data_IF_363310598192
#
_entry.id   IF_363310598192
#
_cell.length_a   1.000
_cell.length_b   1.000
_cell.length_c   1.000
_cell.angle_alpha   90.00
_cell.angle_beta   90.00
_cell.angle_gamma   90.00
#
_symmetry.space_group_name_H-M   'P 1'
#
loop_
_entity.id
_entity.type
_entity.pdbx_description
1 polymer ?
2 non-polymer ?
3 non-polymer ?
4 non-polymer ?
5 water ?
#
# COMPACT_ATOMS: atom_id res chain seq x y z
N UNK A 10 14.35 9.58 -20.01
CA UNK A 10 14.14 10.99 -20.45
C UNK A 10 14.05 11.94 -19.26
N UNK A 11 14.81 13.02 -19.34
CA UNK A 11 15.01 13.89 -18.19
C UNK A 11 14.40 15.27 -18.42
N UNK A 12 13.41 15.62 -17.62
CA UNK A 12 12.79 16.95 -17.71
C UNK A 12 13.83 18.04 -17.50
N UNK A 13 13.69 19.17 -18.22
CA UNK A 13 14.56 20.32 -18.00
C UNK A 13 14.58 20.73 -16.54
N UNK A 14 15.78 20.87 -15.99
CA UNK A 14 15.96 21.28 -14.61
C UNK A 14 15.37 22.67 -14.39
N UNK A 15 14.40 22.81 -13.46
CA UNK A 15 13.87 24.17 -13.21
C UNK A 15 14.95 25.12 -12.66
N UNK A 16 14.90 26.39 -13.06
CA UNK A 16 15.89 27.36 -12.61
C UNK A 16 16.13 27.42 -11.11
N UNK A 17 15.11 27.13 -10.30
CA UNK A 17 15.26 27.29 -8.85
C UNK A 17 15.94 26.08 -8.20
N UNK A 18 16.11 25.00 -8.95
CA UNK A 18 16.73 23.79 -8.38
C UNK A 18 18.24 23.78 -8.60
N UNK A 19 19.01 23.78 -7.50
CA UNK A 19 20.48 23.76 -7.63
C UNK A 19 21.04 22.42 -8.09
N UNK A 20 22.11 22.50 -8.88
CA UNK A 20 22.80 21.34 -9.42
C UNK A 20 23.14 20.28 -8.38
N UNK A 21 23.60 20.72 -7.21
CA UNK A 21 24.10 19.80 -6.19
C UNK A 21 23.02 18.87 -5.58
N UNK A 22 21.75 19.17 -5.84
CA UNK A 22 20.64 18.38 -5.29
C UNK A 22 20.06 17.39 -6.29
N UNK A 23 20.65 17.36 -7.49
CA UNK A 23 20.09 16.54 -8.56
C UNK A 23 20.55 15.10 -8.48
N UNK A 24 19.58 14.19 -8.35
CA UNK A 24 19.84 12.77 -8.34
C UNK A 24 18.69 12.15 -9.14
N UNK A 25 18.99 11.63 -10.33
CA UNK A 25 17.95 11.23 -11.27
C UNK A 25 17.39 9.84 -10.98
N UNK A 26 16.79 9.70 -9.80
CA UNK A 26 16.11 8.47 -9.42
C UNK A 26 14.81 8.27 -10.21
N UNK A 27 14.60 7.08 -10.74
CA UNK A 27 13.38 6.73 -11.49
C UNK A 27 12.51 5.80 -10.64
N UNK A 28 11.46 6.36 -10.04
CA UNK A 28 10.63 5.58 -9.11
C UNK A 28 9.88 4.41 -9.75
N UNK A 29 9.74 4.43 -11.09
CA UNK A 29 9.07 3.34 -11.80
C UNK A 29 10.01 2.29 -12.37
N UNK A 30 11.30 2.57 -12.36
CA UNK A 30 12.33 1.63 -12.87
C UNK A 30 13.70 1.97 -12.30
N UNK A 31 13.87 1.82 -10.97
CA UNK A 31 15.10 2.26 -10.34
C UNK A 31 16.26 1.37 -10.74
N UNK A 32 17.46 1.93 -10.72
CA UNK A 32 18.67 1.24 -11.18
C UNK A 32 18.89 -0.14 -10.59
N UNK A 33 18.72 -0.28 -9.29
CA UNK A 33 19.12 -1.56 -8.70
C UNK A 33 18.00 -2.61 -8.57
N UNK A 34 16.95 -2.46 -9.37
CA UNK A 34 15.70 -3.21 -9.19
C UNK A 34 15.84 -4.73 -9.04
N UNK A 35 16.51 -5.36 -10.01
CA UNK A 35 16.76 -6.81 -10.00
C UNK A 35 17.36 -7.34 -8.68
N UNK A 36 18.03 -6.48 -7.92
CA UNK A 36 18.58 -6.83 -6.61
C UNK A 36 17.63 -6.62 -5.40
N UNK A 37 16.40 -6.20 -5.67
CA UNK A 37 15.40 -6.04 -4.61
C UNK A 37 14.90 -4.60 -4.63
N UNK A 38 13.58 -4.42 -4.59
CA UNK A 38 13.03 -3.07 -4.75
C UNK A 38 13.39 -2.18 -3.58
N UNK A 39 13.24 -2.68 -2.36
CA UNK A 39 13.64 -1.88 -1.20
C UNK A 39 15.12 -1.47 -1.26
N UNK A 40 15.97 -2.41 -1.68
CA UNK A 40 17.41 -2.12 -1.83
C UNK A 40 17.66 -1.02 -2.86
N UNK A 41 16.90 -1.08 -3.96
CA UNK A 41 17.00 -0.10 -5.04
C UNK A 41 16.61 1.30 -4.57
N UNK A 42 15.59 1.41 -3.73
CA UNK A 42 15.21 2.72 -3.21
C UNK A 42 16.20 3.20 -2.15
N UNK A 43 16.75 2.25 -1.38
CA UNK A 43 17.69 2.59 -0.31
C UNK A 43 18.99 3.28 -0.79
N UNK A 44 19.24 3.27 -2.11
CA UNK A 44 20.38 3.98 -2.71
C UNK A 44 20.27 5.47 -2.40
N UNK A 45 19.03 5.94 -2.23
CA UNK A 45 18.77 7.33 -1.88
C UNK A 45 19.26 7.69 -0.49
N UNK A 46 19.71 6.67 0.27
CA UNK A 46 20.11 6.87 1.66
C UNK A 46 21.59 6.64 1.88
N UNK A 47 22.32 6.49 0.78
CA UNK A 47 23.79 6.41 0.84
C UNK A 47 24.34 7.77 1.27
N UNK A 48 25.53 7.79 1.86
CA UNK A 48 25.98 8.97 2.63
C UNK A 48 26.27 10.23 1.79
N UNK A 49 26.42 10.08 0.49
CA UNK A 49 26.66 11.22 -0.41
C UNK A 49 25.35 11.85 -0.91
N UNK A 50 24.22 11.29 -0.50
CA UNK A 50 22.92 11.77 -0.98
C UNK A 50 22.29 12.68 0.08
N UNK A 51 21.93 13.91 -0.33
CA UNK A 51 21.24 14.86 0.52
C UNK A 51 19.90 14.34 1.02
N UNK A 52 19.38 14.97 2.08
CA UNK A 52 18.11 14.57 2.71
C UNK A 52 16.95 14.86 1.75
N UNK A 53 17.15 15.86 0.89
CA UNK A 53 16.11 16.25 -0.07
C UNK A 53 16.78 16.44 -1.42
N UNK A 54 16.32 15.68 -2.42
CA UNK A 54 16.92 15.69 -3.75
C UNK A 54 15.87 15.96 -4.82
N UNK A 55 16.33 16.35 -6.01
CA UNK A 55 15.46 16.56 -7.16
C UNK A 55 15.83 15.55 -8.21
N UNK A 56 14.84 14.81 -8.72
CA UNK A 56 15.06 13.96 -9.88
C UNK A 56 14.40 14.59 -11.10
N UNK A 57 15.07 14.48 -12.24
CA UNK A 57 14.49 14.94 -13.49
C UNK A 57 13.68 13.87 -14.18
N UNK A 58 13.56 12.69 -13.58
CA UNK A 58 12.71 11.64 -14.15
C UNK A 58 11.23 11.91 -13.90
N UNK A 59 10.40 11.31 -14.75
CA UNK A 59 8.95 11.27 -14.54
C UNK A 59 8.37 12.67 -14.38
N UNK A 60 8.90 13.59 -15.19
CA UNK A 60 8.41 14.97 -15.17
C UNK A 60 9.19 15.94 -14.29
N UNK A 61 10.00 15.39 -13.36
CA UNK A 61 10.75 16.21 -12.40
C UNK A 61 10.00 16.39 -11.08
N UNK A 62 10.63 16.02 -9.97
CA UNK A 62 10.01 16.17 -8.67
C UNK A 62 11.06 16.07 -7.57
N UNK A 63 10.73 16.59 -6.40
CA UNK A 63 11.57 16.41 -5.22
C UNK A 63 11.38 15.00 -4.70
N UNK A 64 12.38 14.52 -3.96
CA UNK A 64 12.25 13.31 -3.14
C UNK A 64 12.86 13.58 -1.76
N UNK A 65 12.08 13.43 -0.70
CA UNK A 65 12.66 13.40 0.66
C UNK A 65 13.16 11.99 0.91
N UNK A 66 14.40 11.87 1.39
CA UNK A 66 15.03 10.56 1.44
C UNK A 66 15.18 10.02 2.86
N UNK A 67 14.81 10.82 3.86
CA UNK A 67 15.05 10.47 5.26
C UNK A 67 13.76 10.54 6.05
N UNK A 68 13.60 9.63 6.99
CA UNK A 68 12.40 9.60 7.81
C UNK A 68 12.01 10.92 8.44
N UNK A 69 12.98 11.67 8.96
CA UNK A 69 12.69 12.94 9.59
C UNK A 69 11.90 13.88 8.66
N UNK A 70 12.36 13.99 7.42
CA UNK A 70 11.72 14.91 6.45
C UNK A 70 10.41 14.36 5.90
N UNK A 71 10.37 13.05 5.66
CA UNK A 71 9.14 12.41 5.25
C UNK A 71 8.03 12.64 6.29
N UNK A 72 8.34 12.39 7.55
CA UNK A 72 7.34 12.64 8.60
C UNK A 72 6.93 14.11 8.67
N UNK A 73 7.92 15.00 8.65
CA UNK A 73 7.64 16.44 8.73
C UNK A 73 6.71 16.94 7.63
N UNK A 74 7.03 16.58 6.39
CA UNK A 74 6.19 16.98 5.25
C UNK A 74 4.79 16.39 5.34
N UNK A 75 4.66 15.15 5.81
CA UNK A 75 3.32 14.54 5.96
C UNK A 75 2.48 15.23 7.04
N UNK A 76 3.13 15.83 8.04
CA UNK A 76 2.44 16.60 9.07
C UNK A 76 2.00 17.97 8.56
N UNK A 77 2.77 18.55 7.64
CA UNK A 77 2.55 19.95 7.22
C UNK A 77 1.69 19.99 5.96
N UNK A 78 0.41 19.69 6.13
CA UNK A 78 -0.53 19.67 5.00
C UNK A 78 -0.77 21.09 4.44
N UNK A 79 -0.51 22.13 5.23
CA UNK A 79 -0.67 23.50 4.74
C UNK A 79 0.25 23.79 3.57
N UNK A 80 1.48 23.30 3.62
CA UNK A 80 2.44 23.48 2.55
C UNK A 80 2.46 22.32 1.58
N UNK A 81 2.20 21.11 2.09
CA UNK A 81 2.33 19.88 1.29
C UNK A 81 0.97 19.25 1.11
N UNK A 82 0.34 19.61 0.00
CA UNK A 82 -1.05 19.26 -0.27
C UNK A 82 -1.25 17.89 -0.94
N UNK A 83 -2.33 17.23 -0.58
CA UNK A 83 -2.72 15.95 -1.21
C UNK A 83 -3.55 16.14 -2.48
N UNK A 84 -3.76 17.38 -2.90
CA UNK A 84 -4.57 17.60 -4.08
C UNK A 84 -3.97 16.90 -5.30
N UNK A 85 -2.64 16.79 -5.35
CA UNK A 85 -1.94 16.13 -6.45
C UNK A 85 -0.91 15.18 -5.85
N UNK A 86 -1.35 13.99 -5.45
CA UNK A 86 -0.48 13.20 -4.57
C UNK A 86 0.40 12.15 -5.29
N UNK A 87 0.27 12.05 -6.61
CA UNK A 87 1.04 11.07 -7.40
C UNK A 87 1.94 11.67 -8.45
N UNK A 88 3.05 10.99 -8.71
CA UNK A 88 3.92 11.20 -9.85
C UNK A 88 3.54 10.09 -10.85
N UNK A 89 3.36 10.42 -12.12
CA UNK A 89 3.53 11.72 -12.76
C UNK A 89 2.34 12.65 -12.49
N UNK A 90 2.58 13.95 -12.69
CA UNK A 90 1.61 14.99 -12.42
C UNK A 90 0.23 14.69 -13.00
N UNK A 91 0.20 14.20 -14.24
CA UNK A 91 -1.05 13.86 -14.95
C UNK A 91 -1.94 12.86 -14.20
N UNK A 92 -1.32 11.87 -13.56
CA UNK A 92 -2.05 10.93 -12.70
C UNK A 92 -2.54 11.65 -11.43
N UNK A 93 -1.66 12.44 -10.83
CA UNK A 93 -1.96 13.18 -9.60
C UNK A 93 -3.12 14.13 -9.82
N UNK A 94 -3.15 14.77 -10.98
CA UNK A 94 -4.21 15.74 -11.26
C UNK A 94 -5.59 15.08 -11.47
N UNK A 95 -5.61 13.98 -12.21
CA UNK A 95 -6.85 13.20 -12.48
C UNK A 95 -7.42 12.53 -11.23
N UNK A 96 -6.55 12.23 -10.27
CA UNK A 96 -6.97 11.46 -9.11
C UNK A 96 -7.85 12.27 -8.16
N UNK A 97 -9.05 11.77 -7.86
CA UNK A 97 -10.02 12.50 -7.02
C UNK A 97 -10.67 11.66 -5.91
N UNK A 98 -10.05 10.52 -5.60
CA UNK A 98 -10.52 9.70 -4.50
C UNK A 98 -10.58 10.45 -3.18
N UNK A 99 -11.49 10.01 -2.31
CA UNK A 99 -11.70 10.62 -0.98
C UNK A 99 -11.43 9.57 0.07
N UNK A 100 -10.64 9.89 1.11
CA UNK A 100 -10.09 11.22 1.45
C UNK A 100 -8.69 11.55 0.91
N UNK A 101 -8.09 10.66 0.14
CA UNK A 101 -6.68 10.80 -0.24
C UNK A 101 -6.33 11.98 -1.15
N UNK A 102 -7.32 12.62 -1.81
CA UNK A 102 -7.01 13.78 -2.64
C UNK A 102 -7.45 15.07 -1.95
N UNK A 103 -7.76 14.97 -0.66
CA UNK A 103 -8.28 16.11 0.10
C UNK A 103 -7.34 16.47 1.24
N UNK A 104 -7.29 17.76 1.57
CA UNK A 104 -6.51 18.23 2.70
C UNK A 104 -7.44 18.50 3.90
N UNK A 105 -6.90 18.41 5.14
CA UNK A 105 -7.59 19.02 6.27
C UNK A 105 -7.72 20.52 5.94
N UNK A 106 -8.73 21.20 6.49
CA UNK A 106 -9.72 20.66 7.41
C UNK A 106 -10.83 19.83 6.78
N UNK A 107 -11.08 20.01 5.48
CA UNK A 107 -12.24 19.33 4.85
C UNK A 107 -12.16 17.82 5.01
N UNK A 108 -10.94 17.29 4.91
CA UNK A 108 -10.71 15.84 4.90
C UNK A 108 -11.17 15.14 6.19
N UNK A 109 -11.04 15.85 7.32
CA UNK A 109 -11.27 15.25 8.63
C UNK A 109 -12.60 14.49 8.74
N UNK A 110 -13.71 15.11 8.34
CA UNK A 110 -15.01 14.42 8.48
C UNK A 110 -15.28 13.30 7.46
N UNK A 111 -14.71 13.40 6.27
CA UNK A 111 -14.74 12.29 5.32
C UNK A 111 -13.94 11.12 5.85
N UNK A 112 -12.79 11.42 6.43
CA UNK A 112 -11.98 10.39 7.08
C UNK A 112 -12.74 9.70 8.22
N UNK A 113 -13.46 10.47 9.04
CA UNK A 113 -14.31 9.91 10.10
C UNK A 113 -15.33 8.91 9.55
N UNK A 114 -15.93 9.25 8.43
CA UNK A 114 -16.95 8.41 7.82
C UNK A 114 -16.34 7.10 7.27
N UNK A 115 -15.21 7.22 6.58
CA UNK A 115 -14.47 6.03 6.10
C UNK A 115 -14.07 5.12 7.26
N UNK A 116 -13.66 5.73 8.37
CA UNK A 116 -13.28 4.98 9.58
C UNK A 116 -14.40 4.10 10.13
N UNK A 117 -15.64 4.54 9.97
CA UNK A 117 -16.80 3.72 10.37
C UNK A 117 -16.85 2.38 9.66
N UNK A 118 -16.41 2.35 8.40
CA UNK A 118 -16.57 1.13 7.60
C UNK A 118 -15.31 0.24 7.53
N UNK A 119 -14.14 0.76 7.93
CA UNK A 119 -12.88 -0.04 7.94
C UNK A 119 -12.12 -0.08 9.29
N UNK A 120 -12.47 0.81 10.22
CA UNK A 120 -11.77 0.86 11.52
C UNK A 120 -11.93 -0.35 12.43
N UNK A 121 -11.36 -0.23 13.63
CA UNK A 121 -11.27 -1.31 14.63
C UNK A 121 -12.48 -2.24 14.84
N UNK A 122 -13.64 -1.69 15.25
CA UNK A 122 -14.81 -2.53 15.60
C UNK A 122 -15.24 -3.43 14.44
N UNK A 123 -15.16 -2.89 13.22
CA UNK A 123 -15.46 -3.64 12.00
C UNK A 123 -14.48 -4.81 11.80
N UNK A 124 -13.24 -4.60 12.22
CA UNK A 124 -12.20 -5.62 12.09
C UNK A 124 -12.64 -6.89 12.84
N UNK A 125 -13.12 -6.74 14.08
CA UNK A 125 -13.53 -7.88 14.91
C UNK A 125 -14.72 -8.68 14.34
N UNK A 126 -15.67 -7.99 13.72
CA UNK A 126 -16.76 -8.65 13.02
C UNK A 126 -16.28 -9.46 11.79
N UNK A 127 -15.22 -9.01 11.13
CA UNK A 127 -14.75 -9.66 9.90
C UNK A 127 -13.81 -10.83 10.15
N UNK A 128 -13.19 -10.82 11.32
CA UNK A 128 -12.17 -11.78 11.71
C UNK A 128 -12.49 -13.22 11.28
N UNK A 129 -13.76 -13.64 11.45
CA UNK A 129 -14.13 -15.04 11.15
C UNK A 129 -14.07 -15.33 9.67
N UNK A 130 -14.53 -14.37 8.87
CA UNK A 130 -14.49 -14.51 7.42
C UNK A 130 -13.04 -14.46 6.95
N UNK A 131 -12.22 -13.65 7.63
CA UNK A 131 -10.81 -13.51 7.25
C UNK A 131 -10.10 -14.83 7.49
N UNK A 132 -10.30 -15.38 8.69
CA UNK A 132 -9.73 -16.67 9.02
C UNK A 132 -10.29 -17.79 8.13
N UNK A 133 -11.60 -17.83 7.92
CA UNK A 133 -12.21 -18.82 7.00
C UNK A 133 -11.64 -18.79 5.59
N UNK A 134 -11.54 -17.58 5.02
CA UNK A 134 -11.02 -17.40 3.69
C UNK A 134 -9.56 -17.87 3.60
N UNK A 135 -8.75 -17.45 4.57
CA UNK A 135 -7.34 -17.83 4.62
C UNK A 135 -7.18 -19.35 4.61
N UNK A 136 -7.91 -20.01 5.50
CA UNK A 136 -7.91 -21.47 5.63
C UNK A 136 -8.33 -22.16 4.32
N UNK A 137 -9.43 -21.71 3.73
CA UNK A 137 -9.93 -22.37 2.52
C UNK A 137 -8.94 -22.21 1.38
N UNK A 138 -8.37 -21.01 1.24
CA UNK A 138 -7.36 -20.81 0.19
C UNK A 138 -6.17 -21.71 0.41
N UNK A 139 -5.66 -21.71 1.64
CA UNK A 139 -4.47 -22.48 1.93
C UNK A 139 -4.72 -23.99 1.74
N UNK A 140 -5.85 -24.48 2.23
CA UNK A 140 -6.18 -25.91 2.06
C UNK A 140 -6.27 -26.34 0.59
N UNK A 141 -6.73 -25.43 -0.27
CA UNK A 141 -6.85 -25.73 -1.69
C UNK A 141 -5.46 -25.92 -2.33
N UNK A 142 -4.48 -25.18 -1.82
CA UNK A 142 -3.13 -25.23 -2.37
C UNK A 142 -2.28 -26.35 -1.73
N UNK A 143 -2.54 -26.61 -0.44
CA UNK A 143 -1.69 -27.46 0.38
C UNK A 143 -1.25 -28.81 -0.26
N UNK A 144 -2.21 -29.60 -0.80
CA UNK A 144 -1.73 -30.91 -1.28
C UNK A 144 -1.03 -30.87 -2.63
N UNK A 145 -1.04 -29.71 -3.30
CA UNK A 145 -0.45 -29.57 -4.62
C UNK A 145 1.06 -29.49 -4.60
N UNK A 146 1.64 -29.09 -3.47
CA UNK A 146 3.08 -28.97 -3.31
C UNK A 146 3.70 -27.83 -4.09
N UNK A 147 2.86 -26.93 -4.58
CA UNK A 147 3.35 -25.75 -5.29
C UNK A 147 2.23 -24.74 -5.48
N UNK A 148 2.60 -23.47 -5.61
CA UNK A 148 1.67 -22.46 -6.06
C UNK A 148 2.47 -21.27 -6.58
N UNK A 149 1.79 -20.36 -7.27
CA UNK A 149 2.33 -19.01 -7.41
C UNK A 149 1.60 -18.21 -6.33
N UNK A 150 2.31 -17.94 -5.24
CA UNK A 150 1.67 -17.38 -4.05
C UNK A 150 0.93 -16.08 -4.38
N UNK A 151 1.52 -15.28 -5.25
CA UNK A 151 0.96 -13.97 -5.54
C UNK A 151 -0.39 -14.15 -6.24
N UNK A 152 -0.40 -15.05 -7.22
CA UNK A 152 -1.59 -15.31 -8.02
C UNK A 152 -2.65 -16.16 -7.30
N UNK A 153 -2.18 -17.13 -6.52
CA UNK A 153 -3.07 -18.19 -5.99
C UNK A 153 -3.60 -17.93 -4.57
N UNK A 154 -2.87 -17.13 -3.81
CA UNK A 154 -3.31 -16.76 -2.47
C UNK A 154 -3.51 -15.27 -2.36
N UNK A 155 -2.46 -14.50 -2.68
CA UNK A 155 -2.48 -13.07 -2.32
C UNK A 155 -3.55 -12.29 -3.10
N UNK A 156 -3.59 -12.48 -4.42
CA UNK A 156 -4.60 -11.78 -5.23
C UNK A 156 -6.06 -12.04 -4.81
N UNK A 157 -6.49 -13.32 -4.66
CA UNK A 157 -7.90 -13.56 -4.28
C UNK A 157 -8.32 -13.08 -2.89
N UNK A 158 -7.35 -12.91 -1.99
CA UNK A 158 -7.64 -12.74 -0.57
C UNK A 158 -8.28 -11.37 -0.21
N UNK A 159 -7.58 -10.23 -0.46
CA UNK A 159 -8.19 -8.95 -0.02
C UNK A 159 -9.43 -8.55 -0.80
N UNK A 160 -9.50 -8.88 -2.10
CA UNK A 160 -10.72 -8.56 -2.87
C UNK A 160 -11.93 -9.29 -2.28
N UNK A 161 -11.75 -10.55 -1.87
CA UNK A 161 -12.82 -11.31 -1.21
C UNK A 161 -13.30 -10.69 0.11
N UNK A 162 -12.35 -10.21 0.91
CA UNK A 162 -12.67 -9.55 2.17
C UNK A 162 -13.42 -8.25 1.90
N UNK A 163 -12.99 -7.51 0.88
CA UNK A 163 -13.71 -6.30 0.53
C UNK A 163 -15.17 -6.54 0.11
N UNK A 164 -15.41 -7.57 -0.70
CA UNK A 164 -16.77 -7.89 -1.13
C UNK A 164 -17.69 -8.10 0.06
N UNK A 165 -17.15 -8.74 1.09
CA UNK A 165 -17.92 -9.01 2.30
C UNK A 165 -18.23 -7.72 3.07
N UNK A 166 -17.22 -6.86 3.23
CA UNK A 166 -17.42 -5.53 3.83
C UNK A 166 -18.46 -4.71 3.09
N UNK A 167 -18.35 -4.70 1.76
CA UNK A 167 -19.16 -3.85 0.90
C UNK A 167 -20.50 -4.48 0.46
N UNK A 168 -20.76 -5.71 0.91
CA UNK A 168 -21.97 -6.44 0.50
C UNK A 168 -22.13 -6.53 -1.01
N UNK A 169 -21.04 -6.82 -1.71
CA UNK A 169 -21.05 -6.98 -3.16
C UNK A 169 -21.12 -8.46 -3.49
N UNK A 170 -21.81 -8.83 -4.59
CA UNK A 170 -21.95 -10.27 -4.82
C UNK A 170 -20.64 -10.92 -5.24
N UNK A 171 -20.43 -12.16 -4.79
CA UNK A 171 -19.25 -12.96 -5.12
C UNK A 171 -19.01 -13.07 -6.63
N UNK A 172 -20.09 -13.15 -7.41
CA UNK A 172 -19.92 -13.30 -8.85
C UNK A 172 -19.35 -12.05 -9.51
N UNK A 173 -19.31 -10.94 -8.77
CA UNK A 173 -18.75 -9.69 -9.29
C UNK A 173 -17.21 -9.65 -9.24
N UNK A 174 -16.62 -10.57 -8.49
CA UNK A 174 -15.18 -10.51 -8.24
C UNK A 174 -14.31 -10.41 -9.52
N UNK A 175 -14.51 -11.31 -10.50
CA UNK A 175 -13.60 -11.22 -11.67
C UNK A 175 -13.72 -9.91 -12.46
N UNK A 176 -14.92 -9.37 -12.53
CA UNK A 176 -15.12 -8.11 -13.21
C UNK A 176 -14.50 -6.97 -12.42
N UNK A 177 -14.72 -6.97 -11.11
CA UNK A 177 -14.14 -5.92 -10.26
C UNK A 177 -12.62 -5.99 -10.22
N UNK A 178 -12.07 -7.21 -10.21
CA UNK A 178 -10.62 -7.40 -10.32
C UNK A 178 -10.08 -6.85 -11.62
N UNK A 179 -10.81 -7.12 -12.71
CA UNK A 179 -10.43 -6.61 -14.01
C UNK A 179 -10.34 -5.08 -14.00
N UNK A 180 -11.37 -4.45 -13.44
CA UNK A 180 -11.47 -2.99 -13.38
C UNK A 180 -10.37 -2.39 -12.51
N UNK A 181 -10.17 -2.98 -11.33
CA UNK A 181 -9.15 -2.43 -10.44
C UNK A 181 -7.72 -2.61 -10.98
N UNK A 182 -7.42 -3.80 -11.51
CA UNK A 182 -6.13 -4.07 -12.17
C UNK A 182 -5.84 -3.09 -13.30
N UNK A 183 -6.90 -2.74 -14.05
CA UNK A 183 -6.79 -1.85 -15.18
C UNK A 183 -6.28 -0.47 -14.73
N UNK A 184 -6.63 -0.11 -13.50
CA UNK A 184 -6.27 1.17 -12.93
C UNK A 184 -4.89 1.18 -12.26
N UNK A 185 -4.60 0.13 -11.49
CA UNK A 185 -3.42 0.10 -10.62
C UNK A 185 -2.22 -0.63 -11.25
N UNK A 186 -2.47 -1.42 -12.29
CA UNK A 186 -1.38 -2.04 -13.03
C UNK A 186 -1.49 -1.59 -14.48
N UNK A 187 -1.32 -0.28 -14.75
CA UNK A 187 -1.58 0.19 -16.13
C UNK A 187 -0.55 -0.36 -17.12
N UNK A 188 -1.01 -0.66 -18.34
CA UNK A 188 -0.12 -1.12 -19.40
C UNK A 188 0.09 -0.06 -20.47
N UNK A 189 -0.55 1.09 -20.27
CA UNK A 189 -0.43 2.24 -21.17
C UNK A 189 -1.51 2.33 -22.23
N UNK A 190 -2.42 1.35 -22.25
CA UNK A 190 -3.52 1.32 -23.21
C UNK A 190 -4.68 2.27 -22.86
N UNK A 191 -4.75 2.65 -21.59
CA UNK A 191 -5.76 3.58 -21.09
C UNK A 191 -5.04 4.71 -20.38
N UNK A 192 -5.61 5.92 -20.40
CA UNK A 192 -5.13 6.96 -19.51
C UNK A 192 -5.56 6.57 -18.09
N UNK A 193 -4.91 7.16 -17.10
CA UNK A 193 -5.33 7.03 -15.69
C UNK A 193 -6.82 7.43 -15.54
N UNK A 194 -7.16 8.57 -16.13
CA UNK A 194 -8.54 9.07 -16.13
C UNK A 194 -9.54 8.05 -16.69
N UNK A 195 -9.19 7.42 -17.81
CA UNK A 195 -10.09 6.44 -18.42
C UNK A 195 -10.33 5.23 -17.52
N UNK A 196 -9.26 4.74 -16.92
CA UNK A 196 -9.32 3.59 -16.04
C UNK A 196 -10.18 3.92 -14.81
N UNK A 197 -9.99 5.12 -14.29
CA UNK A 197 -10.75 5.59 -13.13
C UNK A 197 -12.24 5.64 -13.44
N UNK A 198 -12.59 6.21 -14.59
CA UNK A 198 -14.00 6.27 -15.01
C UNK A 198 -14.65 4.89 -15.19
N UNK A 199 -13.90 3.95 -15.75
CA UNK A 199 -14.40 2.58 -15.89
C UNK A 199 -14.76 1.99 -14.52
N UNK A 200 -13.89 2.23 -13.53
CA UNK A 200 -14.19 1.81 -12.16
C UNK A 200 -15.42 2.53 -11.62
N UNK A 201 -15.47 3.85 -11.81
CA UNK A 201 -16.62 4.62 -11.37
C UNK A 201 -17.94 4.14 -11.96
N UNK A 202 -17.91 3.69 -13.23
CA UNK A 202 -19.09 3.17 -13.92
C UNK A 202 -19.71 1.93 -13.25
N UNK A 203 -18.87 1.13 -12.61
CA UNK A 203 -19.37 0.01 -11.80
C UNK A 203 -20.05 0.51 -10.51
N UNK A 204 -19.44 1.49 -9.86
CA UNK A 204 -19.88 1.96 -8.55
C UNK A 204 -21.14 2.82 -8.59
N UNK A 205 -21.26 3.63 -9.63
CA UNK A 205 -22.36 4.63 -9.73
C UNK A 205 -23.76 4.01 -9.53
N UNK A 206 -24.10 2.97 -10.31
CA UNK A 206 -25.42 2.35 -10.17
C UNK A 206 -25.66 1.76 -8.76
N UNK A 207 -24.62 1.20 -8.17
CA UNK A 207 -24.76 0.56 -6.85
C UNK A 207 -25.03 1.60 -5.78
N UNK A 208 -24.35 2.73 -5.89
CA UNK A 208 -24.56 3.85 -4.97
C UNK A 208 -25.99 4.35 -5.08
N UNK A 209 -26.46 4.48 -6.32
CA UNK A 209 -27.85 4.93 -6.57
C UNK A 209 -28.83 3.98 -5.88
N UNK A 210 -28.62 2.68 -6.09
CA UNK A 210 -29.49 1.66 -5.51
C UNK A 210 -29.52 1.71 -3.98
N UNK A 211 -28.35 1.96 -3.38
CA UNK A 211 -28.26 1.85 -1.93
C UNK A 211 -28.56 3.15 -1.21
N UNK A 212 -28.72 4.22 -1.97
CA UNK A 212 -29.30 5.46 -1.42
C UNK A 212 -30.83 5.39 -1.38
N UNK A 213 -31.43 4.68 -2.33
CA UNK A 213 -32.86 4.42 -2.29
C UNK A 213 -33.21 3.32 -1.28
N UNK A 214 -32.49 2.20 -1.35
CA UNK A 214 -32.74 1.06 -0.47
C UNK A 214 -31.47 0.63 0.25
N UNK A 215 -31.11 1.34 1.34
CA UNK A 215 -29.86 1.02 2.04
C UNK A 215 -29.89 -0.32 2.77
N UNK A 216 -28.72 -0.93 2.93
CA UNK A 216 -28.53 -2.05 3.84
C UNK A 216 -27.59 -1.63 4.97
N UNK A 217 -26.80 -2.56 5.48
CA UNK A 217 -25.81 -2.25 6.54
C UNK A 217 -24.36 -2.52 6.09
N UNK A 218 -24.19 -2.70 4.78
CA UNK A 218 -22.88 -2.89 4.16
C UNK A 218 -22.15 -1.54 4.10
N UNK A 219 -20.85 -1.59 3.81
CA UNK A 219 -20.03 -0.37 3.78
C UNK A 219 -20.48 0.66 2.76
N UNK A 220 -20.99 0.22 1.61
CA UNK A 220 -21.39 1.16 0.56
C UNK A 220 -22.62 1.93 1.01
N UNK A 221 -23.60 1.20 1.55
CA UNK A 221 -24.81 1.80 2.10
C UNK A 221 -24.50 2.85 3.17
N UNK A 222 -23.56 2.53 4.07
CA UNK A 222 -23.19 3.43 5.16
C UNK A 222 -22.50 4.72 4.66
N UNK A 223 -21.52 4.55 3.77
CA UNK A 223 -20.86 5.67 3.14
C UNK A 223 -21.84 6.52 2.32
N UNK A 224 -22.63 5.87 1.46
CA UNK A 224 -23.51 6.57 0.52
C UNK A 224 -24.65 7.33 1.21
N UNK A 225 -24.94 6.96 2.46
CA UNK A 225 -25.99 7.63 3.23
C UNK A 225 -25.45 8.43 4.43
N UNK A 226 -24.15 8.67 4.42
CA UNK A 226 -23.47 9.36 5.51
C UNK A 226 -23.73 10.86 5.54
N UNK A 227 -23.41 11.46 6.68
CA UNK A 227 -23.39 12.91 6.85
C UNK A 227 -21.96 13.39 7.04
N UNK A 228 -21.59 14.46 6.35
CA UNK A 228 -20.25 15.03 6.42
C UNK A 228 -20.32 16.54 6.51
N UNK A 229 -19.41 17.12 7.29
CA UNK A 229 -19.26 18.59 7.37
C UNK A 229 -20.58 19.36 7.41
N UNK A 230 -21.57 18.83 8.12
CA UNK A 230 -22.86 19.50 8.31
C UNK A 230 -24.03 19.16 7.38
N UNK A 231 -23.82 18.25 6.43
CA UNK A 231 -24.86 17.93 5.45
C UNK A 231 -24.74 16.48 4.96
N UNK A 232 -25.71 15.99 4.14
CA UNK A 232 -25.55 14.62 3.65
C UNK A 232 -24.51 14.53 2.55
N UNK A 233 -23.79 13.41 2.50
CA UNK A 233 -22.81 13.16 1.44
C UNK A 233 -23.51 13.16 0.07
N UNK A 234 -22.84 13.67 -0.96
CA UNK A 234 -23.41 13.66 -2.31
C UNK A 234 -23.14 12.29 -2.90
N UNK A 235 -23.87 11.96 -3.97
CA UNK A 235 -23.64 10.70 -4.68
C UNK A 235 -22.21 10.66 -5.22
N UNK A 236 -21.73 11.80 -5.71
CA UNK A 236 -20.40 11.88 -6.28
C UNK A 236 -19.31 11.69 -5.23
N UNK A 237 -19.48 12.30 -4.05
CA UNK A 237 -18.49 12.12 -2.97
C UNK A 237 -18.44 10.66 -2.51
N UNK A 238 -19.61 10.04 -2.36
CA UNK A 238 -19.71 8.63 -2.01
C UNK A 238 -18.96 7.77 -3.04
N UNK A 239 -19.10 8.10 -4.33
CA UNK A 239 -18.44 7.34 -5.39
C UNK A 239 -16.92 7.42 -5.25
N UNK A 240 -16.44 8.63 -4.97
CA UNK A 240 -15.02 8.91 -4.82
C UNK A 240 -14.42 8.28 -3.57
N UNK A 241 -15.25 8.12 -2.54
CA UNK A 241 -14.85 7.40 -1.33
C UNK A 241 -14.80 5.90 -1.58
N UNK A 242 -15.84 5.37 -2.22
CA UNK A 242 -15.96 3.94 -2.44
C UNK A 242 -14.84 3.41 -3.34
N UNK A 243 -14.41 4.25 -4.29
CA UNK A 243 -13.27 3.94 -5.15
C UNK A 243 -12.04 3.64 -4.33
N UNK A 244 -11.73 4.52 -3.38
CA UNK A 244 -10.58 4.34 -2.49
C UNK A 244 -10.71 3.12 -1.55
N UNK A 245 -11.89 2.95 -0.97
CA UNK A 245 -12.13 1.85 -0.04
C UNK A 245 -11.92 0.51 -0.72
N UNK A 246 -12.32 0.44 -1.99
CA UNK A 246 -12.08 -0.74 -2.83
C UNK A 246 -10.58 -0.93 -3.11
N UNK A 247 -9.91 0.07 -3.68
CA UNK A 247 -8.53 -0.12 -4.14
C UNK A 247 -7.47 -0.08 -3.04
N UNK A 248 -7.75 0.63 -1.94
CA UNK A 248 -6.74 0.88 -0.90
C UNK A 248 -6.16 -0.37 -0.27
N UNK A 249 -7.02 -1.38 -0.18
CA UNK A 249 -6.66 -2.62 0.47
C UNK A 249 -6.20 -3.72 -0.43
N UNK A 250 -6.09 -3.45 -1.74
CA UNK A 250 -5.79 -4.51 -2.70
C UNK A 250 -4.31 -4.69 -2.96
N UNK A 251 -3.72 -3.87 -3.84
CA UNK A 251 -2.31 -4.02 -4.20
C UNK A 251 -1.38 -3.94 -2.99
N UNK A 252 -1.69 -3.08 -2.02
CA UNK A 252 -0.84 -2.96 -0.82
C UNK A 252 -0.75 -4.32 -0.12
N UNK A 253 -1.90 -4.92 0.19
CA UNK A 253 -1.94 -6.22 0.88
C UNK A 253 -1.37 -7.34 0.00
N UNK A 254 -1.73 -7.37 -1.28
CA UNK A 254 -1.25 -8.42 -2.19
C UNK A 254 0.28 -8.40 -2.25
N UNK A 255 0.84 -7.22 -2.44
CA UNK A 255 2.27 -7.09 -2.66
C UNK A 255 3.02 -7.25 -1.35
N UNK A 256 2.43 -6.75 -0.26
CA UNK A 256 3.10 -6.88 1.02
C UNK A 256 3.18 -8.36 1.46
N UNK A 257 2.07 -9.06 1.34
CA UNK A 257 2.10 -10.52 1.60
C UNK A 257 3.14 -11.23 0.77
N UNK A 258 3.26 -10.84 -0.52
CA UNK A 258 4.25 -11.46 -1.38
C UNK A 258 5.68 -11.18 -0.93
N UNK A 259 5.99 -9.93 -0.54
CA UNK A 259 7.34 -9.63 -0.05
C UNK A 259 7.62 -10.50 1.19
N UNK A 260 6.62 -10.60 2.06
CA UNK A 260 6.78 -11.33 3.33
C UNK A 260 6.99 -12.81 3.08
N UNK A 261 6.23 -13.37 2.17
CA UNK A 261 6.33 -14.82 1.89
C UNK A 261 7.61 -15.15 1.14
N UNK A 262 8.06 -14.23 0.29
CA UNK A 262 9.34 -14.37 -0.38
C UNK A 262 10.49 -14.43 0.64
N UNK A 263 10.45 -13.52 1.61
CA UNK A 263 11.48 -13.48 2.65
C UNK A 263 11.45 -14.79 3.42
N UNK A 264 10.27 -15.19 3.89
CA UNK A 264 10.16 -16.44 4.67
C UNK A 264 10.57 -17.70 3.90
N UNK A 265 10.27 -17.76 2.61
CA UNK A 265 10.71 -18.90 1.78
C UNK A 265 12.22 -18.93 1.70
N UNK A 266 12.84 -17.75 1.73
CA UNK A 266 14.27 -17.61 1.56
C UNK A 266 15.02 -17.69 2.90
N UNK A 267 14.28 -17.68 4.01
CA UNK A 267 14.89 -17.71 5.34
C UNK A 267 14.32 -18.78 6.27
N UNK A 268 14.75 -20.04 6.10
CA UNK A 268 14.32 -21.14 6.94
C UNK A 268 14.40 -20.84 8.43
N UNK A 269 15.43 -20.10 8.84
CA UNK A 269 15.61 -19.78 10.26
C UNK A 269 14.54 -18.84 10.80
N UNK A 270 14.07 -17.93 9.95
CA UNK A 270 12.98 -17.02 10.33
C UNK A 270 11.64 -17.75 10.35
N UNK A 271 11.43 -18.66 9.41
CA UNK A 271 10.27 -19.55 9.43
C UNK A 271 10.21 -20.36 10.72
N UNK A 272 11.31 -21.06 10.99
CA UNK A 272 11.39 -21.95 12.16
C UNK A 272 11.13 -21.16 13.44
N UNK A 273 11.66 -19.94 13.49
CA UNK A 273 11.39 -19.04 14.60
C UNK A 273 9.90 -18.86 14.85
N UNK A 274 9.13 -18.59 13.80
CA UNK A 274 7.69 -18.34 13.97
C UNK A 274 6.91 -19.63 14.17
N UNK A 275 7.49 -20.74 13.70
CA UNK A 275 6.91 -22.05 13.90
C UNK A 275 7.06 -22.46 15.37
N UNK A 276 8.25 -22.26 15.93
CA UNK A 276 8.53 -22.63 17.31
C UNK A 276 7.94 -21.64 18.32
N UNK A 277 7.75 -20.41 17.86
CA UNK A 277 7.37 -19.30 18.73
C UNK A 277 6.23 -18.50 18.06
N UNK A 278 5.04 -19.11 17.91
CA UNK A 278 3.97 -18.41 17.17
C UNK A 278 3.50 -17.12 17.84
N UNK A 279 3.68 -17.00 19.15
CA UNK A 279 3.31 -15.77 19.86
C UNK A 279 4.10 -14.56 19.32
N UNK A 280 5.20 -14.81 18.61
CA UNK A 280 6.06 -13.75 18.02
C UNK A 280 5.54 -13.23 16.67
N UNK A 281 4.47 -13.82 16.16
CA UNK A 281 3.99 -13.45 14.81
C UNK A 281 3.53 -11.98 14.74
N UNK A 282 2.76 -11.47 15.74
CA UNK A 282 2.41 -10.02 15.69
C UNK A 282 3.65 -9.11 15.61
N UNK A 283 4.68 -9.41 16.40
CA UNK A 283 5.93 -8.65 16.31
C UNK A 283 6.62 -8.82 14.97
N UNK A 284 6.62 -10.06 14.44
CA UNK A 284 7.23 -10.33 13.15
C UNK A 284 6.51 -9.56 12.03
N UNK A 285 5.18 -9.50 12.14
CA UNK A 285 4.36 -8.70 11.20
C UNK A 285 4.86 -7.26 11.17
N UNK A 286 5.15 -6.71 12.35
CA UNK A 286 5.59 -5.31 12.43
C UNK A 286 6.97 -5.09 11.81
N UNK A 287 7.91 -5.99 12.11
CA UNK A 287 9.23 -5.91 11.54
C UNK A 287 9.23 -6.10 10.01
N UNK A 288 8.38 -7.03 9.53
CA UNK A 288 8.19 -7.19 8.09
C UNK A 288 7.53 -5.95 7.46
N UNK A 289 6.56 -5.33 8.15
CA UNK A 289 5.98 -4.04 7.66
C UNK A 289 7.06 -2.96 7.48
N UNK A 290 8.02 -2.92 8.39
CA UNK A 290 9.14 -2.01 8.28
C UNK A 290 10.07 -2.38 7.13
N UNK A 291 10.53 -3.63 7.08
CA UNK A 291 11.55 -4.04 6.13
C UNK A 291 11.05 -4.10 4.69
N UNK A 292 9.78 -4.46 4.52
CA UNK A 292 9.22 -4.66 3.21
C UNK A 292 8.12 -3.65 2.93
N UNK A 293 8.29 -2.48 3.55
CA UNK A 293 7.45 -1.29 3.27
C UNK A 293 7.45 -1.08 1.75
N UNK A 294 6.35 -0.55 1.20
CA UNK A 294 6.19 -0.58 -0.25
C UNK A 294 5.44 0.58 -0.92
N UNK A 295 4.97 1.54 -0.14
CA UNK A 295 4.18 2.65 -0.72
C UNK A 295 5.07 3.88 -0.87
N UNK A 296 4.86 4.61 -1.98
CA UNK A 296 5.51 5.90 -2.17
C UNK A 296 4.57 6.84 -2.92
N UNK A 297 3.74 7.58 -2.17
CA UNK A 297 3.06 8.74 -2.76
C UNK A 297 3.67 10.06 -2.25
N UNK A 298 2.93 11.14 -2.36
CA UNK A 298 3.52 12.42 -2.05
C UNK A 298 2.52 13.52 -2.08
N UNK A 299 3.05 14.72 -2.31
CA UNK A 299 2.29 15.96 -2.13
C UNK A 299 2.67 16.98 -3.20
N UNK A 300 1.91 18.09 -3.24
CA UNK A 300 2.25 19.23 -4.11
C UNK A 300 2.37 20.49 -3.28
N UNK A 301 3.39 21.32 -3.59
CA UNK A 301 3.60 22.57 -2.84
C UNK A 301 2.50 23.58 -3.07
N UNK A 302 1.90 24.06 -1.98
CA UNK A 302 0.81 25.06 -2.04
C UNK A 302 1.31 26.49 -2.22
N UNK A 303 2.59 26.68 -1.98
CA UNK A 303 3.23 27.99 -2.03
C UNK A 303 4.72 27.78 -2.06
N UNK A 304 5.47 28.84 -2.37
CA UNK A 304 6.92 28.79 -2.22
C UNK A 304 7.22 28.59 -0.74
N UNK A 305 8.22 27.75 -0.45
CA UNK A 305 8.52 27.39 0.93
C UNK A 305 9.96 26.88 1.04
N UNK A 306 10.67 27.39 2.04
CA UNK A 306 11.99 26.87 2.36
C UNK A 306 11.83 25.77 3.40
N UNK A 307 12.30 24.58 3.04
CA UNK A 307 12.15 23.36 3.83
C UNK A 307 13.54 22.77 4.00
N UNK A 308 14.00 22.69 5.26
CA UNK A 308 15.36 22.22 5.56
C UNK A 308 16.42 22.80 4.62
N UNK A 309 16.43 24.12 4.49
CA UNK A 309 17.43 24.83 3.69
C UNK A 309 17.28 24.77 2.17
N UNK A 310 16.19 24.17 1.68
CA UNK A 310 15.97 24.00 0.24
C UNK A 310 14.77 24.83 -0.22
N UNK A 311 14.97 25.67 -1.25
CA UNK A 311 13.85 26.46 -1.76
C UNK A 311 12.93 25.63 -2.66
N UNK A 312 11.70 25.43 -2.20
CA UNK A 312 10.66 24.72 -2.97
C UNK A 312 9.67 25.73 -3.56
N UNK A 313 9.19 25.45 -4.75
CA UNK A 313 8.37 26.43 -5.47
C UNK A 313 6.92 25.97 -5.53
N UNK A 314 5.98 26.92 -5.43
CA UNK A 314 4.55 26.56 -5.51
C UNK A 314 4.31 25.68 -6.73
N UNK A 315 3.63 24.56 -6.53
CA UNK A 315 3.32 23.62 -7.61
C UNK A 315 4.36 22.54 -7.87
N UNK A 316 5.54 22.64 -7.27
CA UNK A 316 6.52 21.53 -7.30
C UNK A 316 5.85 20.29 -6.70
N UNK A 317 6.15 19.12 -7.26
CA UNK A 317 5.75 17.87 -6.62
C UNK A 317 6.88 17.34 -5.79
N UNK A 318 6.52 16.73 -4.66
CA UNK A 318 7.49 16.10 -3.76
C UNK A 318 7.02 14.68 -3.45
N UNK A 319 7.86 13.72 -3.82
CA UNK A 319 7.64 12.32 -3.46
C UNK A 319 8.12 12.14 -2.02
N UNK A 320 7.27 11.55 -1.17
CA UNK A 320 7.59 11.38 0.25
C UNK A 320 7.42 9.90 0.53
N UNK A 321 8.46 9.12 0.24
CA UNK A 321 8.20 7.66 0.20
C UNK A 321 7.99 7.02 1.58
N UNK A 322 6.78 6.53 1.83
CA UNK A 322 6.46 5.90 3.10
C UNK A 322 7.45 4.79 3.39
N UNK A 323 7.88 4.13 2.31
CA UNK A 323 8.86 3.03 2.34
C UNK A 323 10.16 3.42 3.01
N UNK A 324 10.64 4.64 2.79
CA UNK A 324 12.01 4.97 3.20
C UNK A 324 12.23 5.21 4.69
N UNK A 325 11.20 5.65 5.41
CA UNK A 325 11.38 6.06 6.81
C UNK A 325 11.95 4.92 7.64
N UNK A 326 11.37 3.74 7.52
CA UNK A 326 11.78 2.60 8.34
C UNK A 326 13.07 1.94 7.85
N UNK A 327 13.46 2.23 6.61
CA UNK A 327 14.73 1.74 6.08
C UNK A 327 15.91 2.68 6.41
N UNK A 328 15.59 3.84 6.97
CA UNK A 328 16.55 4.88 7.27
C UNK A 328 17.35 4.40 8.49
N UNK A 329 18.67 4.32 8.35
CA UNK A 329 19.52 3.86 9.46
C UNK A 329 19.51 4.83 10.64
N UNK A 330 19.10 6.09 10.39
CA UNK A 330 18.88 7.07 11.44
C UNK A 330 17.64 6.75 12.31
N UNK A 331 16.71 5.92 11.80
CA UNK A 331 15.50 5.49 12.53
C UNK A 331 15.64 4.07 13.11
N UNK A 332 16.28 3.18 12.36
CA UNK A 332 16.47 1.78 12.82
C UNK A 332 17.87 1.31 12.49
N UNK A 333 18.63 0.96 13.53
CA UNK A 333 19.98 0.48 13.30
C UNK A 333 19.94 -0.84 12.52
N UNK A 334 20.88 -0.97 11.58
CA UNK A 334 21.01 -2.13 10.71
C UNK A 334 19.72 -2.38 9.93
N UNK A 335 19.27 -1.37 9.16
CA UNK A 335 17.88 -1.36 8.68
C UNK A 335 17.46 -2.49 7.75
N UNK A 336 18.41 -3.06 7.01
CA UNK A 336 18.10 -4.13 6.05
C UNK A 336 18.03 -5.52 6.70
N UNK A 337 18.53 -5.63 7.94
CA UNK A 337 18.50 -6.90 8.63
C UNK A 337 17.12 -7.07 9.25
N UNK A 338 16.54 -8.27 9.10
CA UNK A 338 15.23 -8.57 9.68
C UNK A 338 15.43 -9.19 11.07
N UNK A 339 14.87 -8.54 12.09
CA UNK A 339 15.02 -9.01 13.46
C UNK A 339 13.68 -8.96 14.15
N UNK A 340 13.10 -10.14 14.36
CA UNK A 340 11.79 -10.20 14.97
C UNK A 340 11.81 -9.73 16.43
N UNK A 341 13.01 -9.68 17.02
CA UNK A 341 13.22 -9.21 18.40
C UNK A 341 13.54 -7.71 18.47
N UNK A 342 13.60 -7.05 17.31
CA UNK A 342 13.89 -5.61 17.25
C UNK A 342 13.06 -4.84 18.25
N UNK A 343 13.69 -3.88 18.92
CA UNK A 343 13.14 -3.25 20.13
C UNK A 343 12.19 -2.06 19.92
N UNK A 344 12.64 -1.08 19.12
CA UNK A 344 11.82 0.07 18.75
C UNK A 344 11.69 0.08 17.23
N UNK A 345 10.73 -0.67 16.73
CA UNK A 345 10.45 -0.83 15.29
C UNK A 345 9.77 0.47 14.82
N UNK A 346 10.54 1.33 14.15
CA UNK A 346 10.04 2.60 13.65
C UNK A 346 9.82 2.51 12.14
N UNK A 347 8.65 2.93 11.69
CA UNK A 347 8.33 2.95 10.26
C UNK A 347 7.18 3.92 9.99
N UNK A 348 7.02 4.29 8.71
CA UNK A 348 5.79 4.97 8.25
C UNK A 348 5.12 4.16 7.14
N UNK A 349 5.08 2.84 7.32
CA UNK A 349 4.56 1.98 6.27
C UNK A 349 3.12 2.28 5.91
N UNK A 350 2.33 2.69 6.91
CA UNK A 350 0.93 3.06 6.74
C UNK A 350 0.76 4.57 6.64
N UNK A 351 1.85 5.25 6.33
CA UNK A 351 1.82 6.70 6.22
C UNK A 351 1.99 7.43 7.53
N UNK A 352 1.65 8.71 7.50
CA UNK A 352 1.91 9.57 8.63
C UNK A 352 1.07 10.83 8.47
N UNK A 353 0.69 11.43 9.60
CA UNK A 353 -0.08 12.69 9.60
C UNK A 353 -1.57 12.46 9.42
N UNK A 354 -2.26 13.45 8.84
CA UNK A 354 -3.71 13.40 8.77
C UNK A 354 -4.32 12.23 7.96
N UNK A 355 -3.56 11.67 7.01
CA UNK A 355 -4.02 10.55 6.16
C UNK A 355 -3.53 9.16 6.56
N UNK A 356 -2.88 9.06 7.71
CA UNK A 356 -2.45 7.76 8.25
C UNK A 356 -3.50 6.68 7.94
N UNK A 357 -3.08 5.59 7.32
CA UNK A 357 -3.96 4.55 6.82
C UNK A 357 -5.09 4.17 7.77
N UNK A 358 -6.33 4.30 7.30
CA UNK A 358 -7.50 3.87 8.05
C UNK A 358 -7.61 2.35 8.08
N UNK A 359 -7.10 1.69 7.04
CA UNK A 359 -7.13 0.23 6.93
C UNK A 359 -6.05 -0.53 7.68
N UNK A 360 -5.23 0.16 8.46
CA UNK A 360 -4.05 -0.45 9.06
C UNK A 360 -4.40 -1.64 9.98
N UNK A 361 -5.55 -1.58 10.64
CA UNK A 361 -5.93 -2.62 11.59
C UNK A 361 -6.44 -3.86 10.85
N UNK A 362 -7.20 -3.63 9.79
CA UNK A 362 -7.63 -4.68 8.89
C UNK A 362 -6.41 -5.37 8.24
N UNK A 363 -5.48 -4.53 7.76
CA UNK A 363 -4.26 -5.02 7.11
C UNK A 363 -3.45 -5.91 8.03
N UNK A 364 -3.28 -5.48 9.27
CA UNK A 364 -2.51 -6.31 10.21
C UNK A 364 -3.21 -7.64 10.45
N UNK A 365 -4.54 -7.64 10.52
CA UNK A 365 -5.25 -8.92 10.75
C UNK A 365 -5.05 -9.81 9.55
N UNK A 366 -5.15 -9.21 8.35
CA UNK A 366 -4.94 -10.00 7.12
C UNK A 366 -3.56 -10.64 7.09
N UNK A 367 -2.54 -9.88 7.49
CA UNK A 367 -1.17 -10.36 7.50
C UNK A 367 -0.96 -11.44 8.55
N UNK A 368 -1.42 -11.15 9.76
CA UNK A 368 -1.18 -12.04 10.89
C UNK A 368 -1.94 -13.36 10.70
N UNK A 369 -3.18 -13.28 10.23
CA UNK A 369 -3.98 -14.49 9.99
C UNK A 369 -3.31 -15.34 8.89
N UNK A 370 -2.80 -14.65 7.86
CA UNK A 370 -2.19 -15.38 6.76
C UNK A 370 -0.96 -16.11 7.27
N UNK A 371 -0.10 -15.38 7.99
CA UNK A 371 1.14 -16.00 8.44
C UNK A 371 0.85 -17.16 9.38
N UNK A 372 -0.10 -16.96 10.30
CA UNK A 372 -0.42 -17.98 11.31
C UNK A 372 -0.96 -19.23 10.66
N UNK A 373 -1.88 -19.05 9.70
CA UNK A 373 -2.51 -20.19 9.05
C UNK A 373 -1.60 -20.88 8.04
N UNK A 374 -0.72 -20.12 7.37
CA UNK A 374 0.17 -20.73 6.41
C UNK A 374 1.20 -21.56 7.15
N UNK A 375 1.82 -20.97 8.18
CA UNK A 375 2.91 -21.66 8.88
C UNK A 375 2.44 -22.90 9.64
N UNK A 376 1.16 -22.96 9.98
CA UNK A 376 0.70 -24.17 10.68
C UNK A 376 0.26 -25.30 9.73
N UNK A 377 -0.12 -24.95 8.50
CA UNK A 377 -0.47 -25.95 7.49
C UNK A 377 0.70 -26.32 6.59
N UNK A 378 1.48 -25.30 6.20
CA UNK A 378 2.61 -25.48 5.29
C UNK A 378 3.85 -24.83 5.92
N UNK A 379 4.42 -25.47 6.95
CA UNK A 379 5.56 -24.87 7.65
C UNK A 379 6.86 -24.80 6.85
N UNK A 380 7.05 -25.73 5.94
CA UNK A 380 8.29 -25.75 5.18
C UNK A 380 7.99 -25.53 3.71
N UNK A 381 8.60 -24.50 3.14
CA UNK A 381 8.42 -24.17 1.73
C UNK A 381 9.64 -23.39 1.25
N UNK A 382 9.83 -23.36 -0.06
CA UNK A 382 11.02 -22.75 -0.64
C UNK A 382 10.59 -22.07 -1.93
N UNK A 383 11.38 -21.11 -2.38
CA UNK A 383 11.27 -20.61 -3.75
C UNK A 383 11.50 -21.78 -4.73
N UNK A 384 10.69 -21.88 -5.79
CA UNK A 384 10.98 -22.93 -6.80
C UNK A 384 12.45 -22.81 -7.25
N UNK A 385 13.14 -23.97 -7.35
CA UNK A 385 14.55 -23.87 -7.73
C UNK A 385 14.75 -23.27 -9.10
N UNK A 386 15.73 -22.39 -9.21
CA UNK A 386 16.06 -21.75 -10.47
C UNK A 386 15.15 -20.59 -10.82
N UNK A 387 14.15 -20.32 -9.97
CA UNK A 387 13.31 -19.14 -10.17
C UNK A 387 14.04 -17.93 -9.62
N UNK A 388 13.96 -16.83 -10.35
CA UNK A 388 14.51 -15.58 -9.88
C UNK A 388 13.31 -14.68 -9.68
N UNK A 389 13.09 -14.25 -8.45
CA UNK A 389 11.89 -13.43 -8.18
C UNK A 389 12.10 -12.00 -8.71
N UNK A 390 11.12 -11.52 -9.49
CA UNK A 390 11.20 -10.19 -10.10
C UNK A 390 10.35 -9.22 -9.29
N UNK A 391 10.92 -8.08 -8.91
CA UNK A 391 10.14 -7.01 -8.23
C UNK A 391 9.70 -5.94 -9.23
N UNK A 392 8.65 -5.20 -8.86
CA UNK A 392 8.19 -4.04 -9.64
C UNK A 392 8.19 -2.83 -8.71
N UNK A 393 8.39 -1.65 -9.27
CA UNK A 393 8.52 -0.43 -8.47
C UNK A 393 7.52 0.62 -8.96
N UNK A 394 6.94 1.35 -8.01
CA UNK A 394 6.09 2.50 -8.38
C UNK A 394 5.48 3.10 -7.13
N UNK A 395 4.21 3.51 -7.24
CA UNK A 395 3.49 4.07 -6.11
C UNK A 395 3.24 2.96 -5.07
N UNK A 396 2.89 1.77 -5.56
CA UNK A 396 2.86 0.59 -4.69
C UNK A 396 3.81 -0.44 -5.33
N UNK A 397 4.99 -0.60 -4.72
CA UNK A 397 5.98 -1.55 -5.21
C UNK A 397 5.52 -2.97 -4.89
N UNK A 398 6.08 -3.97 -5.59
CA UNK A 398 5.53 -5.32 -5.46
C UNK A 398 6.33 -6.44 -6.08
N UNK A 399 5.71 -7.61 -6.11
CA UNK A 399 6.35 -8.85 -6.58
C UNK A 399 5.56 -9.35 -7.82
N UNK A 400 6.27 -9.61 -8.91
CA UNK A 400 5.61 -10.00 -10.16
C UNK A 400 4.98 -11.38 -10.09
N UNK A 401 5.70 -12.33 -9.50
CA UNK A 401 5.22 -13.71 -9.32
C UNK A 401 6.04 -14.34 -8.20
N UNK A 402 5.42 -15.26 -7.47
CA UNK A 402 6.15 -15.93 -6.39
C UNK A 402 5.93 -17.45 -6.36
N UNK A 403 6.69 -18.16 -7.20
CA UNK A 403 6.53 -19.62 -7.27
C UNK A 403 7.17 -20.29 -6.05
N UNK A 404 6.34 -20.98 -5.29
CA UNK A 404 6.78 -21.69 -4.10
C UNK A 404 6.55 -23.18 -4.30
N UNK A 405 7.36 -23.98 -3.63
CA UNK A 405 7.21 -25.44 -3.68
C UNK A 405 7.37 -25.99 -2.27
N UNK A 406 6.79 -27.17 -2.04
CA UNK A 406 6.92 -27.86 -0.75
C UNK A 406 6.56 -29.31 -0.97
N UNK A 407 7.00 -30.15 -0.02
CA UNK A 407 6.65 -31.57 -0.03
C UNK A 407 5.33 -31.67 0.74
N UNK A 408 4.24 -32.08 0.05
CA UNK A 408 2.95 -32.21 0.76
C UNK A 408 2.97 -33.14 1.99
N UNK A 409 3.94 -34.04 2.05
CA UNK A 409 4.09 -34.93 3.21
C UNK A 409 4.50 -34.18 4.49
N UNK A 410 5.01 -32.95 4.35
CA UNK A 410 5.38 -32.14 5.51
C UNK A 410 4.24 -31.20 5.96
N UNK A 411 3.08 -31.31 5.32
CA UNK A 411 1.96 -30.38 5.59
C UNK A 411 0.88 -30.98 6.50
N UNK A 412 0.07 -30.11 7.08
CA UNK A 412 -0.94 -30.49 8.04
C UNK A 412 -2.31 -30.13 7.48
N UNK A 413 -3.04 -31.14 7.03
CA UNK A 413 -4.44 -30.95 6.65
C UNK A 413 -5.22 -30.45 7.86
N UNK A 414 -5.85 -29.29 7.67
CA UNK A 414 -6.43 -28.47 8.75
C UNK A 414 -5.58 -28.43 10.03
X LIG B 1 -4.26 5.53 3.43
X LIG B 1 -0.78 2.19 3.18
X LIG B 1 -4.06 -1.36 3.59
X LIG B 1 -7.63 1.96 3.38
X LIG B 1 -3.02 4.96 3.34
X LIG B 1 -1.76 5.65 3.25
X LIG B 1 -0.80 4.71 3.19
X LIG B 1 -1.43 3.41 3.22
X LIG B 1 0.72 4.90 3.07
X LIG B 1 -1.55 7.20 3.25
X LIG B 1 -1.50 7.78 1.84
X LIG B 1 -1.27 9.28 1.87
X LIG B 1 -1.39 9.93 0.79
X LIG B 1 -0.94 9.84 2.93
X LIG B 1 -1.36 0.95 3.31
X LIG B 1 -0.64 -0.31 3.41
X LIG B 1 -1.56 -1.28 3.52
X LIG B 1 -2.87 -0.67 3.48
X LIG B 1 0.90 -0.44 3.39
X LIG B 1 -1.41 -2.82 3.63
X LIG B 1 -0.25 -3.46 3.91
X LIG B 1 -5.30 -0.75 3.58
X LIG B 1 -6.58 -1.43 3.66
X LIG B 1 -7.56 -0.55 3.56
X LIG B 1 -6.94 0.76 3.45
X LIG B 1 -6.71 -2.96 3.80
X LIG B 1 -9.08 -0.84 3.61
X LIG B 1 -9.88 -0.31 2.70
X LIG B 1 -7.03 3.20 3.37
X LIG B 1 -7.77 4.45 3.35
X LIG B 1 -6.73 5.55 3.37
X LIG B 1 -5.46 4.87 3.42
X LIG B 1 -9.30 4.61 3.29
X LIG B 1 -6.97 7.07 3.32
X LIG B 1 -7.06 7.73 4.68
X LIG B 1 -7.16 9.23 4.48
X LIG B 1 -7.56 9.90 5.47
X LIG B 1 -6.90 9.75 3.38
X LIG B 1 -2.80 3.58 3.36
X LIG B 1 -2.72 0.69 3.39
X LIG B 1 -5.56 0.60 3.51
X LIG B 1 -5.69 3.49 3.47
X LIG B 1 -4.18 2.09 3.52
X LIG C 1 -6.31 15.74 -8.07
X LIG D 1 -3.69 4.46 -3.24
X LIG D 1 -2.19 4.33 -3.55
X LIG D 1 -1.37 4.20 -2.26
X LIG D 1 -1.89 2.99 -1.46
X LIG D 1 -3.39 3.11 -1.14
X LIG D 1 -4.16 3.22 -2.47
X LIG D 1 -3.91 5.71 -2.36
X LIG D 1 -1.59 5.46 -1.37
X LIG D 1 -3.62 4.36 -0.30
X LIG D 1 -3.10 5.58 -1.05
X LIG D 1 -4.53 4.55 -4.50
X LIG D 1 -4.31 3.64 -5.46
X LIG D 1 -5.41 5.41 -4.59
X LIG D 1 -5.02 3.68 -6.73
X LIG D 1 -4.35 4.57 -7.75
X LIG D 1 -3.21 3.80 -8.41
X LIG D 1 -2.58 4.64 -9.50
X LIG D 1 -1.40 3.91 -10.15
X LIG D 1 -0.88 4.75 -11.30
X LIG D 1 0.44 4.20 -11.80
X LIG D 1 1.08 5.16 -12.79
X LIG D 1 2.01 4.50 -13.68
X LIG D 1 2.85 5.21 -14.45
X LIG D 1 2.61 6.35 -14.77
X LIG D 1 4.14 4.53 -14.87
X LIG D 1 4.03 3.90 -16.25
X LIG D 1 3.55 2.45 -16.18
X LIG D 1 4.66 1.46 -15.83
X LIG D 1 5.63 1.80 -15.15
X LIG D 1 4.53 0.22 -16.29
#
# INVERSE_FOLDING_TARGET
TTETIQSNANLAPLPPHVPEHLVFDFDMYNPSNLSAGVQEAWAVLQESNVPDLVWTRCNGGHWIATRGQLIREAYEDYRHFSSECPFIPREAGEAYDFIPTSMDPPEQRQFRALANQVVGMPVVDKLENRIQELACSLIESLRPQGQCNFTEDYAEPFPIRIFMLLAGLPEEDIPHLKYLTDQMTRPDGSMTFAEAKEALYDYLIPIIEQRRQKPGTDAISIVANGQVNGRPITSDEAKRMCGLLLVGGLDTVVNFLSFSMEFLAKSPEHRQELIERPERIPAACEELLRRFSLVADGRILTSDYEFHGVQLKKGDQILLPQMLSGLDERENAAPMHVDFSRQKVSHTTFGHGSHLCLGQHLARREIIVTLKEWLTRIPDFSIAPGAQIQHKSGIVSGVQALPLVWDPATTKAV
HEM CHA CHB CHC CHD C1A C2A C3A C4A CMA CAA CBA CGA O1A O2A C1B C2B C3B C4B CMB CAB CBB C1C C2C C3C C4C CMC CAC CBC C1D C2D C3D C4D CMD CAD CBD CGD O1D O2D NA NB NC ND FE
K K
A31 C1 C2 C3 C4 C5 C6 C7 C8 C9 C10 C11 N12 O13 C14 C15 C16 C17 C18 C19 C20 C21 N22 C23 O24 C25 C26 C27 C28 O29 N30
#
